data_IF_077908865097
#
_entry.id   IF_077908865097
#
_cell.length_a   1.000
_cell.length_b   1.000
_cell.length_c   1.000
_cell.angle_alpha   90.00
_cell.angle_beta   90.00
_cell.angle_gamma   90.00
#
_symmetry.space_group_name_H-M   'P 1'
#
loop_
_entity.id
_entity.type
_entity.pdbx_description
1 polymer ?
#
# COMPACT_ATOMS: atom_id res chain seq x y z
N UNK A 1 -19.90 1.47 49.64
CA UNK A 1 -19.72 0.67 49.15
C UNK A 1 -19.92 1.21 47.56
N UNK A 2 -18.47 1.99 46.84
CA UNK A 2 -19.14 2.28 45.83
C UNK A 2 -17.71 1.72 44.62
N UNK A 3 -18.44 1.06 43.94
CA UNK A 3 -17.26 0.24 42.70
C UNK A 3 -17.59 0.37 41.49
N UNK A 4 -17.83 2.12 41.12
CA UNK A 4 -18.31 2.02 39.67
C UNK A 4 -17.46 3.49 39.33
N UNK A 5 -16.73 3.72 39.09
CA UNK A 5 -16.35 4.27 37.49
C UNK A 5 -15.41 3.37 36.41
N UNK A 6 -14.41 2.98 37.52
CA UNK A 6 -12.99 2.23 36.05
C UNK A 6 -13.35 1.46 35.54
N UNK A 7 -14.35 0.87 35.38
CA UNK A 7 -14.80 -0.74 34.90
C UNK A 7 -15.72 -0.18 33.76
N UNK A 8 -16.32 0.80 33.41
CA UNK A 8 -17.36 1.41 32.18
C UNK A 8 -16.55 2.36 31.51
N UNK A 9 -15.38 2.83 32.36
CA UNK A 9 -14.74 4.05 31.38
C UNK A 9 -13.55 3.09 30.58
N UNK A 10 -13.29 2.02 30.78
CA UNK A 10 -12.22 0.79 30.50
C UNK A 10 -13.03 -0.42 29.22
N UNK A 11 -14.18 -0.35 29.35
CA UNK A 11 -14.81 -0.86 28.54
C UNK A 11 -15.18 -0.32 27.39
N UNK A 12 -15.37 1.08 27.62
CA UNK A 12 -15.43 1.84 26.23
C UNK A 12 -14.07 2.46 25.68
N UNK A 13 -13.08 2.35 26.20
CA UNK A 13 -12.00 2.55 25.63
C UNK A 13 -11.57 1.41 24.65
N UNK A 14 -11.81 0.17 25.73
CA UNK A 14 -11.81 -1.28 24.32
C UNK A 14 -12.56 -0.72 23.18
N UNK A 15 -14.32 -0.73 23.38
CA UNK A 15 -14.78 -0.55 22.54
C UNK A 15 -14.03 0.48 21.21
N UNK A 16 -14.02 1.81 21.70
CA UNK A 16 -13.26 2.79 20.78
C UNK A 16 -11.97 2.09 19.72
N UNK A 17 -11.10 1.18 20.83
CA UNK A 17 -9.62 0.97 20.38
C UNK A 17 -10.42 0.04 18.96
N UNK A 18 -11.14 -0.98 19.27
CA UNK A 18 -11.74 -2.13 18.53
C UNK A 18 -12.36 -0.90 17.10
N UNK A 19 -13.20 -0.73 17.73
CA UNK A 19 -13.63 0.28 16.45
C UNK A 19 -12.82 0.79 15.15
N UNK A 20 -11.55 1.53 15.76
CA UNK A 20 -10.50 2.23 15.27
C UNK A 20 -9.92 1.56 14.36
N UNK A 21 -9.54 0.36 15.18
CA UNK A 21 -8.12 -0.94 14.46
C UNK A 21 -9.58 -1.56 13.14
N UNK A 22 -10.58 -1.46 13.38
CA UNK A 22 -11.80 -2.26 12.01
C UNK A 22 -11.88 -1.23 11.25
N UNK A 23 -11.58 0.05 10.99
CA UNK A 23 -11.68 0.88 10.23
C UNK A 23 -10.58 0.63 9.11
N UNK A 24 -9.28 0.34 10.27
CA UNK A 24 -7.56 0.18 9.33
C UNK A 24 -7.85 -1.05 8.71
N UNK A 25 -8.23 -2.01 9.20
CA UNK A 25 -8.37 -2.91 8.75
C UNK A 25 -9.29 -3.05 7.20
N UNK A 26 -10.81 -2.51 7.18
CA UNK A 26 -11.37 -1.98 6.07
C UNK A 26 -10.54 -1.45 5.09
N UNK A 27 -9.94 -0.19 5.54
CA UNK A 27 -8.96 1.00 4.49
C UNK A 27 -8.11 -0.19 3.93
N UNK A 28 -7.62 -0.96 4.19
CA UNK A 28 -6.43 -2.11 3.70
C UNK A 28 -7.30 -2.73 2.95
N UNK A 29 -8.27 -3.43 3.21
CA UNK A 29 -8.54 -4.18 2.38
C UNK A 29 -9.93 -3.90 0.88
N UNK A 30 -9.86 -2.71 0.87
CA UNK A 30 -10.74 -1.53 -0.09
C UNK A 30 -9.47 -1.70 -0.85
N UNK A 31 -8.33 -0.99 -0.37
CA UNK A 31 -7.47 -0.94 -1.22
C UNK A 31 -6.22 -2.28 -1.52
N UNK A 32 -6.92 -3.54 -0.85
CA UNK A 32 -6.30 -4.39 -1.66
C UNK A 32 -7.24 -4.98 -2.70
N UNK A 33 -8.45 -4.69 -2.44
CA UNK A 33 -9.29 -5.11 -3.95
C UNK A 33 -9.25 -3.90 -4.96
N UNK A 34 -8.70 -2.85 -4.33
CA UNK A 34 -8.57 -1.96 -5.61
C UNK A 34 -7.23 -2.39 -6.30
N UNK A 35 -6.17 -2.74 -5.58
CA UNK A 35 -5.15 -3.00 -6.27
C UNK A 35 -5.11 -4.76 -7.31
N UNK A 36 -5.96 -5.58 -7.07
CA UNK A 36 -6.54 -6.38 -8.06
C UNK A 36 -7.39 -5.89 -8.93
N UNK A 37 -8.45 -5.06 -9.48
CA UNK A 37 -9.04 -4.77 -9.76
C UNK A 37 -8.07 -3.89 -11.22
N UNK A 38 -7.27 -2.79 -10.53
CA UNK A 38 -6.26 -2.23 -11.45
C UNK A 38 -5.18 -3.54 -12.28
N UNK A 39 -4.82 -4.56 -11.48
CA UNK A 39 -3.75 -5.69 -12.37
C UNK A 39 -4.89 -6.49 -13.35
N UNK A 40 -6.18 -7.30 -12.97
CA UNK A 40 -7.43 -7.53 -13.81
C UNK A 40 -7.50 -6.66 -14.90
N UNK A 41 -7.71 -5.29 -14.89
CA UNK A 41 -7.90 -4.71 -16.10
C UNK A 41 -6.58 -4.11 -17.02
N UNK A 42 -5.34 -4.83 -16.19
CA UNK A 42 -4.06 -4.90 -17.25
C UNK A 42 -3.96 -6.02 -18.04
N UNK A 43 -4.45 -7.24 -17.04
CA UNK A 43 -4.49 -8.05 -17.71
C UNK A 43 -5.37 -8.47 -18.63
N UNK A 44 -6.59 -8.09 -18.79
CA UNK A 44 -7.54 -8.19 -19.40
C UNK A 44 -7.44 -7.17 -21.16
N UNK A 45 -6.67 -5.62 -20.83
CA UNK A 45 -6.05 -5.08 -21.78
C UNK A 45 -4.93 -5.80 -22.78
N UNK A 46 -3.82 -6.45 -21.83
CA UNK A 46 -3.28 -7.40 -22.82
C UNK A 46 -3.60 -8.63 -23.49
N UNK A 47 -4.98 -9.11 -22.69
CA UNK A 47 -5.73 -10.26 -23.52
C UNK A 47 -6.39 -9.94 -24.60
N UNK A 48 -6.85 -8.83 -24.76
CA UNK A 48 -7.32 -8.53 -25.81
C UNK A 48 -6.64 -7.98 -27.05
N UNK A 49 -5.66 -7.93 -27.49
CA UNK A 49 -4.35 -7.92 -27.75
C UNK A 49 -4.95 -6.42 -29.01
N UNK A 50 -5.31 -5.48 -27.97
CA UNK A 50 -5.31 -4.39 -28.54
C UNK A 50 -4.34 -3.29 -29.45
N UNK A 51 -2.99 -3.64 -29.02
CA UNK A 51 -1.73 -3.01 -29.35
C UNK A 51 -0.92 -4.09 -29.34
N UNK A 52 0.49 -4.39 -30.53
CA UNK A 52 1.42 -5.05 -30.66
C UNK A 52 2.47 -4.76 -29.27
N UNK A 53 2.68 -6.33 -29.34
CA UNK A 53 3.71 -6.86 -28.06
C UNK A 53 4.29 -6.08 -27.54
N UNK A 54 5.27 -4.74 -27.87
CA UNK A 54 6.55 -3.69 -27.88
C UNK A 54 5.17 -2.62 -27.01
N UNK A 55 3.94 -2.22 -27.52
CA UNK A 55 3.22 -1.51 -26.53
C UNK A 55 2.55 -1.73 -25.57
N UNK A 56 1.90 -2.84 -25.55
CA UNK A 56 1.34 -3.83 -24.50
C UNK A 56 2.43 -3.74 -23.11
N UNK A 57 4.05 -4.08 -23.80
CA UNK A 57 5.00 -4.39 -22.65
C UNK A 57 5.12 -2.82 -21.60
N UNK A 58 5.27 -1.50 -22.69
CA UNK A 58 5.47 -0.73 -22.13
C UNK A 58 3.97 0.29 -21.34
N UNK A 59 3.11 -0.21 -21.36
CA UNK A 59 1.61 0.48 -20.54
C UNK A 59 1.92 -0.71 -19.31
N UNK A 60 2.11 -1.91 -19.68
CA UNK A 60 2.26 -2.96 -18.22
C UNK A 60 3.63 -2.14 -17.33
N UNK A 61 4.45 -1.78 -18.03
CA UNK A 61 5.47 -1.16 -16.83
C UNK A 61 4.90 0.34 -16.27
N UNK A 62 4.46 1.34 -16.52
CA UNK A 62 3.42 2.24 -16.26
C UNK A 62 2.80 1.73 -14.79
N UNK A 63 1.62 0.68 -15.89
CA UNK A 63 1.17 -0.27 -14.60
C UNK A 63 1.73 -0.64 -13.45
N UNK A 64 2.80 -1.03 -13.30
CA UNK A 64 3.48 -1.95 -12.70
C UNK A 64 3.67 -0.45 -11.20
N UNK A 65 4.44 0.45 -12.37
CA UNK A 65 4.74 1.73 -11.11
C UNK A 65 3.79 2.35 -10.49
N UNK A 66 2.46 2.14 -11.15
CA UNK A 66 1.30 3.18 -10.61
C UNK A 66 0.90 2.06 -9.15
N UNK A 67 1.58 0.70 -9.66
CA UNK A 67 0.84 -0.15 -8.21
C UNK A 67 1.71 -0.49 -7.45
N UNK A 68 2.95 -0.05 -7.77
CA UNK A 68 4.37 0.21 -6.28
C UNK A 68 4.11 1.16 -5.62
N UNK A 69 3.58 2.23 -6.38
CA UNK A 69 3.45 3.43 -5.73
C UNK A 69 1.93 3.63 -4.76
N UNK A 70 0.79 2.61 -5.24
CA UNK A 70 -0.64 2.48 -4.60
C UNK A 70 -0.09 1.38 -2.73
N UNK A 71 0.70 0.39 -3.80
CA UNK A 71 1.31 -0.44 -2.37
C UNK A 71 1.49 0.41 -1.42
N UNK A 72 2.85 0.97 -1.55
CA UNK A 72 3.48 1.46 -0.90
C UNK A 72 2.87 2.57 -0.07
N UNK A 73 1.83 3.98 -0.85
CA UNK A 73 0.98 4.42 -0.07
C UNK A 73 0.31 4.21 1.00
N UNK A 74 -0.70 2.78 0.63
CA UNK A 74 -1.36 2.36 1.44
C UNK A 74 -1.03 1.79 2.76
N UNK A 75 0.05 0.67 2.73
CA UNK A 75 0.84 -0.03 3.54
C UNK A 75 1.17 1.49 4.38
N UNK A 76 1.27 2.83 4.14
CA UNK A 76 2.02 3.53 4.41
C UNK A 76 0.84 3.94 5.13
N UNK A 77 0.17 3.74 6.45
CA UNK A 77 -1.32 3.95 7.04
C UNK A 77 -0.91 5.43 7.53
N UNK A 78 -1.39 6.84 6.35
CA UNK A 78 -1.02 8.08 7.13
C UNK A 78 -2.32 8.78 7.40
N UNK A 79 -3.26 7.94 7.87
CA UNK A 79 -4.33 8.90 8.73
C UNK A 79 -3.36 9.47 10.32
N UNK A 80 -2.70 8.38 10.83
CA UNK A 80 -1.97 8.96 12.71
C UNK A 80 -1.04 10.38 12.18
N UNK A 81 -1.08 11.39 12.66
CA UNK A 81 -1.40 12.67 13.07
C UNK A 81 0.57 12.32 13.57
N UNK A 82 1.82 13.06 12.27
CA UNK A 82 3.22 12.75 13.18
C UNK A 82 4.24 11.95 12.14
N UNK A 83 3.91 11.84 11.26
CA UNK A 83 5.30 10.64 10.63
C UNK A 83 5.78 11.08 9.78
N UNK A 84 7.02 11.62 10.13
CA UNK A 84 7.84 12.39 9.12
C UNK A 84 8.97 11.62 8.86
N UNK A 85 9.26 10.77 10.34
CA UNK A 85 9.82 9.61 9.98
C UNK A 85 9.95 8.49 8.70
N UNK A 86 8.27 8.32 8.58
CA UNK A 86 8.05 7.28 7.94
C UNK A 86 7.92 7.46 6.54
N UNK A 87 8.10 9.34 5.85
CA UNK A 87 8.28 9.19 4.76
C UNK A 87 9.88 9.67 4.31
N UNK A 88 10.26 9.65 5.44
CA UNK A 88 11.87 9.56 5.55
C UNK A 88 12.32 7.79 4.94
N UNK A 89 12.31 6.94 5.62
CA UNK A 89 12.63 5.81 5.57
C UNK A 89 11.78 5.31 4.30
N UNK A 90 10.52 5.93 3.29
CA UNK A 90 10.36 5.57 2.09
C UNK A 90 11.23 5.98 1.27
N UNK A 91 11.91 7.01 1.45
CA UNK A 91 12.45 7.81 0.34
C UNK A 91 13.99 7.12 0.37
N UNK A 92 14.54 6.53 1.40
CA UNK A 92 15.46 6.13 1.62
C UNK A 92 15.13 4.25 1.61
N UNK A 93 14.26 3.75 1.48
CA UNK A 93 13.46 2.64 0.48
C UNK A 93 14.05 2.37 -0.60
N UNK A 94 13.44 3.53 -1.46
CA UNK A 94 13.26 4.30 -3.06
C UNK A 94 14.66 3.91 -3.49
N UNK A 95 15.60 4.83 -2.62
CA UNK A 95 16.92 5.09 -3.07
C UNK A 95 17.37 3.81 -3.18
N UNK A 96 17.61 2.90 -1.78
CA UNK A 96 18.17 1.89 -2.22
C UNK A 96 17.97 1.17 -2.91
N UNK A 97 16.53 0.69 -3.51
CA UNK A 97 15.83 -0.09 -4.40
C UNK A 97 16.84 -0.01 -5.71
N UNK A 98 16.76 1.59 -5.92
CA UNK A 98 17.18 2.10 -7.03
C UNK A 98 19.05 1.84 -7.36
N UNK A 99 19.31 1.59 -6.02
CA UNK A 99 21.12 1.63 -6.30
C UNK A 99 20.95 0.09 -6.29
N UNK A 100 20.32 -0.97 -5.46
CA UNK A 100 20.46 -2.75 -5.86
C UNK A 100 20.10 -2.94 -7.17
N UNK A 101 19.12 -2.33 -7.44
CA UNK A 101 18.59 -2.93 -9.28
C UNK A 101 19.67 -2.66 -9.92
N UNK A 102 20.21 -1.23 -9.91
CA UNK A 102 21.50 -0.45 -10.98
C UNK A 102 22.78 -1.55 -10.60
N UNK A 103 23.17 -1.44 -9.30
CA UNK A 103 23.84 -2.58 -9.09
C UNK A 103 23.96 -4.40 -9.66
N UNK A 104 22.74 -4.85 -9.67
CA UNK A 104 22.63 -5.92 -9.93
C UNK A 104 22.55 -6.38 -11.53
N UNK A 105 22.65 -4.72 -12.38
CA UNK A 105 22.26 -4.85 -13.61
C UNK A 105 23.87 -4.45 -14.10
N UNK A 106 24.62 -3.66 -13.41
CA UNK A 106 26.04 -2.97 -13.85
C UNK A 106 27.06 -4.87 -13.21
N UNK A 107 26.44 -5.16 -12.55
CA UNK A 107 27.76 -7.04 -12.03
C UNK A 107 27.23 -8.27 -12.42
N UNK A 108 25.60 -7.84 -13.49
CA UNK A 108 25.36 -9.13 -14.51
C UNK A 108 26.22 -8.88 -16.12
N UNK A 109 26.94 -7.88 -16.04
CA UNK A 109 27.65 -7.06 -17.26
C UNK A 109 29.20 -7.61 -16.78
#
# INVERSE_FOLDING_TARGET
MEKQPINESHKQLELEVKAESRREYQLQLISFAMMILLTFVAFGAVYAELMPVWAAGGFLIILAIIQVFLQLYIFMHMNNRGNTWIVGMMWLGIFVAIITVAALRLLIW
#
